data_IF_589394742641
#
_entry.id   IF_589394742641
#
_cell.length_a   1.000
_cell.length_b   1.000
_cell.length_c   1.000
_cell.angle_alpha   90.00
_cell.angle_beta   90.00
_cell.angle_gamma   90.00
#
_symmetry.space_group_name_H-M   'P 1'
#
loop_
_entity.id
_entity.type
_entity.pdbx_description
1 polymer ?
#
# COMPACT_ATOMS: atom_id res chain seq x y z
N UNK A 1 4.80 0.25 -23.38
CA UNK A 1 4.56 -1.62 -22.78
C UNK A 1 3.26 -1.87 -24.29
N UNK A 2 3.29 -2.76 -25.03
CA UNK A 2 2.65 -3.47 -26.53
C UNK A 2 1.79 -4.32 -26.03
N UNK A 3 2.25 -5.08 -25.35
CA UNK A 3 1.59 -6.52 -25.53
C UNK A 3 1.27 -7.00 -24.28
N UNK A 4 1.06 -6.08 -23.15
CA UNK A 4 -0.40 -6.38 -22.16
C UNK A 4 -1.53 -6.97 -22.17
N UNK A 5 -1.97 -6.75 -22.93
CA UNK A 5 -3.44 -7.57 -23.32
C UNK A 5 -3.55 -9.15 -24.04
N UNK A 6 -1.79 -9.30 -24.37
CA UNK A 6 -1.91 -10.85 -25.07
C UNK A 6 -0.94 -11.30 -23.39
N UNK A 7 -0.41 -10.68 -22.72
CA UNK A 7 0.44 -11.51 -21.65
C UNK A 7 0.35 -11.28 -20.49
N UNK A 8 -0.97 -10.46 -20.53
CA UNK A 8 -1.80 -10.16 -18.94
C UNK A 8 -1.55 -11.43 -18.13
N UNK A 9 -2.65 -12.77 -18.20
CA UNK A 9 -2.46 -13.56 -17.47
C UNK A 9 -1.46 -14.39 -16.92
N UNK A 10 -0.30 -14.06 -17.75
CA UNK A 10 0.89 -14.51 -17.58
C UNK A 10 1.50 -14.01 -16.54
N UNK A 11 1.94 -12.30 -16.48
CA UNK A 11 2.19 -11.41 -16.13
C UNK A 11 1.77 -11.51 -14.39
N UNK A 12 0.15 -11.68 -14.82
CA UNK A 12 -0.42 -11.87 -13.08
C UNK A 12 -0.34 -12.83 -12.23
N UNK A 13 -0.04 -13.92 -13.50
CA UNK A 13 0.34 -15.03 -12.47
C UNK A 13 1.91 -15.19 -12.30
N UNK A 14 2.71 -14.67 -12.61
CA UNK A 14 3.89 -14.40 -12.19
C UNK A 14 4.00 -13.36 -11.16
N UNK A 15 3.62 -12.73 -11.06
CA UNK A 15 3.43 -11.62 -10.16
C UNK A 15 2.50 -12.47 -8.89
N UNK A 16 1.67 -12.82 -9.11
CA UNK A 16 1.05 -14.00 -8.14
C UNK A 16 1.68 -14.46 -7.05
N UNK A 17 3.07 -15.15 -7.64
CA UNK A 17 3.87 -16.05 -7.00
C UNK A 17 5.12 -15.43 -5.66
N UNK A 18 4.73 -13.98 -5.73
CA UNK A 18 5.48 -13.07 -4.78
C UNK A 18 4.38 -12.25 -3.66
N UNK A 19 4.18 -12.85 -2.35
CA UNK A 19 3.26 -12.01 -1.66
C UNK A 19 3.50 -10.69 -1.95
N UNK A 20 4.97 -9.62 -2.12
CA UNK A 20 4.56 -8.69 -2.02
C UNK A 20 3.44 -7.82 -3.57
N UNK A 21 3.99 -8.25 -4.82
CA UNK A 21 3.49 -8.51 -5.53
C UNK A 21 1.74 -9.01 -5.99
N UNK A 22 1.58 -10.16 -5.24
CA UNK A 22 0.25 -10.55 -5.25
C UNK A 22 -0.64 -9.73 -4.59
N UNK A 23 -0.42 -8.65 -3.12
CA UNK A 23 -0.68 -7.84 -2.71
C UNK A 23 -1.06 -7.03 -3.51
N UNK A 24 -0.07 -6.60 -4.55
CA UNK A 24 -0.96 -5.21 -5.48
C UNK A 24 -2.30 -5.63 -6.58
N UNK A 25 -2.64 -6.61 -6.52
CA UNK A 25 -3.18 -7.31 -7.66
C UNK A 25 -4.91 -7.34 -7.58
N UNK A 26 -4.46 -7.63 -6.08
CA UNK A 26 -6.31 -7.83 -5.44
C UNK A 26 -5.80 -8.21 -3.87
N UNK A 27 -7.34 -7.91 -3.65
CA UNK A 27 -7.73 -7.53 -2.20
C UNK A 27 -7.58 -8.96 -1.64
N UNK A 28 -6.16 -8.60 -0.16
CA UNK A 28 -6.29 -9.87 0.82
C UNK A 28 -6.72 -9.67 1.95
N UNK A 29 -6.79 -10.96 2.42
CA UNK A 29 -7.50 -11.44 3.02
C UNK A 29 -6.73 -12.16 4.18
N UNK A 30 -6.82 -11.34 5.56
CA UNK A 30 -6.34 -12.69 6.73
C UNK A 30 -7.21 -12.73 7.97
N UNK A 31 -6.87 -13.88 8.63
CA UNK A 31 -7.87 -13.88 10.01
C UNK A 31 -6.58 -14.30 10.88
N UNK A 32 -7.65 -12.93 12.10
CA UNK A 32 -6.19 -12.16 12.33
C UNK A 32 -6.74 -13.32 14.18
N UNK A 33 -7.84 -13.58 14.22
CA UNK A 33 -8.47 -14.04 15.66
C UNK A 33 -9.54 -15.03 15.82
N UNK A 34 -8.99 -15.93 15.97
CA UNK A 34 -10.29 -17.29 16.62
C UNK A 34 -9.89 -17.83 17.34
N UNK A 35 -11.45 -17.68 18.31
CA UNK A 35 -12.12 -17.85 19.22
C UNK A 35 -13.09 -18.74 19.67
N UNK A 36 -12.59 -20.24 20.29
CA UNK A 36 -14.26 -21.14 20.35
C UNK A 36 -13.56 -22.40 21.41
N UNK A 37 -14.33 -22.89 22.28
CA UNK A 37 -14.15 -23.48 23.53
C UNK A 37 -13.83 -23.10 24.60
N UNK A 38 -14.06 -23.94 25.69
CA UNK A 38 -13.47 -23.22 26.72
C UNK A 38 -12.55 -24.45 27.65
N UNK A 39 -13.25 -25.68 27.57
CA UNK A 39 -12.75 -26.82 28.21
C UNK A 39 -12.31 -28.12 27.50
N UNK A 40 -11.48 -28.26 27.38
CA UNK A 40 -11.25 -29.83 26.52
C UNK A 40 -12.38 -31.20 26.75
N UNK A 41 -13.13 -31.36 27.69
CA UNK A 41 -14.01 -32.01 27.35
C UNK A 41 -15.69 -31.63 27.56
N UNK A 42 -15.27 -29.88 26.74
CA UNK A 42 -17.03 -29.47 26.61
C UNK A 42 -17.08 -29.08 24.88
N UNK A 43 -18.06 -29.55 24.20
CA UNK A 43 -18.67 -29.25 23.12
C UNK A 43 -18.99 -27.84 23.01
N UNK A 44 -17.86 -26.67 22.10
CA UNK A 44 -18.20 -25.45 21.99
C UNK A 44 -19.55 -25.05 21.55
N UNK A 45 -20.47 -23.79 22.02
CA UNK A 45 -21.30 -23.61 21.93
C UNK A 45 -21.61 -22.55 20.74
N UNK A 46 -20.47 -21.74 20.60
CA UNK A 46 -20.49 -20.65 19.43
C UNK A 46 -18.49 -20.69 19.10
N UNK A 47 -18.45 -20.35 18.16
CA UNK A 47 -17.00 -20.33 17.45
C UNK A 47 -16.81 -18.79 17.01
N UNK A 48 -15.74 -17.51 16.94
CA UNK A 48 -15.68 -16.98 16.39
C UNK A 48 -14.44 -16.07 15.08
N UNK A 49 -14.19 -15.50 14.24
CA UNK A 49 -13.52 -15.06 13.84
C UNK A 49 -13.45 -14.41 13.36
N UNK A 50 -12.42 -12.95 13.56
CA UNK A 50 -11.99 -11.61 12.95
C UNK A 50 -11.17 -11.79 11.83
N UNK A 51 -11.51 -11.60 10.98
CA UNK A 51 -11.44 -11.37 9.35
C UNK A 51 -10.67 -9.67 8.83
N UNK A 52 -9.64 -9.68 8.65
CA UNK A 52 -9.21 -8.17 8.05
C UNK A 52 -9.33 -8.22 6.68
N UNK A 53 -9.33 -7.42 5.43
CA UNK A 53 -9.29 -7.36 4.34
C UNK A 53 -8.40 -6.22 4.25
N UNK A 54 -7.17 -6.19 3.22
CA UNK A 54 -6.85 -5.16 3.05
C UNK A 54 -7.47 -4.57 1.32
N UNK A 55 -8.49 -4.01 1.06
CA UNK A 55 -8.72 -3.77 -0.20
C UNK A 55 -8.47 -3.26 -1.13
N UNK A 56 -8.45 -3.90 -2.21
CA UNK A 56 -7.65 -3.28 -3.67
C UNK A 56 -8.68 -2.08 -4.09
N UNK A 57 -8.11 -1.12 -4.81
CA UNK A 57 -8.70 -0.01 -5.32
C UNK A 57 -9.67 -0.20 -6.36
N UNK A 58 -10.00 -1.49 -6.89
CA UNK A 58 -11.25 -2.06 -7.73
C UNK A 58 -12.23 -2.45 -6.86
N UNK A 59 -12.24 -2.52 -6.08
CA UNK A 59 -13.37 -3.13 -4.48
C UNK A 59 -13.75 -2.45 -3.89
N UNK A 60 -14.62 -2.37 -3.28
CA UNK A 60 -14.97 -1.69 -2.19
C UNK A 60 -15.98 -2.64 -0.80
N UNK A 61 -15.70 -1.82 0.26
CA UNK A 61 -16.55 -2.83 1.10
C UNK A 61 -17.43 -3.51 1.09
N UNK A 62 -18.77 -2.44 0.41
CA UNK A 62 -19.92 -3.97 0.24
C UNK A 62 -19.70 -4.92 -0.78
N UNK A 63 -18.60 -4.57 -1.43
CA UNK A 63 -18.71 -5.85 -2.78
C UNK A 63 -18.17 -6.64 -2.32
N UNK A 64 -17.03 -6.50 -1.14
CA UNK A 64 -16.60 -8.04 0.16
C UNK A 64 -17.16 -8.28 0.52
N UNK A 65 -18.26 -7.31 1.55
CA UNK A 65 -19.26 -8.22 2.54
C UNK A 65 -20.44 -9.01 1.68
N UNK A 66 -21.07 -8.35 0.39
CA UNK A 66 -21.38 -9.20 -0.22
C UNK A 66 -20.82 -10.70 -0.65
N UNK A 67 -19.91 -10.58 -1.36
CA UNK A 67 -18.42 -12.07 -1.48
C UNK A 67 -18.56 -12.45 -0.39
N UNK A 68 -18.21 -11.93 0.93
CA UNK A 68 -18.34 -12.75 1.62
C UNK A 68 -19.66 -13.44 2.26
N UNK A 69 -20.88 -13.20 2.49
CA UNK A 69 -21.91 -13.80 2.14
C UNK A 69 -22.44 -14.51 1.51
N UNK A 70 -22.04 -14.54 0.26
CA UNK A 70 -22.29 -15.32 -0.92
C UNK A 70 -21.27 -16.48 -0.39
N UNK A 71 -20.10 -16.98 -0.70
CA UNK A 71 -19.43 -17.67 -0.33
C UNK A 71 -19.46 -18.89 1.11
N UNK A 72 -19.99 -18.15 2.09
CA UNK A 72 -20.30 -18.57 3.70
C UNK A 72 -21.39 -19.43 3.39
N UNK A 73 -22.59 -18.71 2.44
CA UNK A 73 -24.09 -19.52 2.65
C UNK A 73 -24.62 -19.98 3.62
N UNK A 74 -24.75 -19.71 4.99
CA UNK A 74 -25.01 -19.97 6.21
C UNK A 74 -25.81 -18.78 6.95
N UNK A 75 -26.83 -19.04 6.84
CA UNK A 75 -27.91 -18.40 7.81
C UNK A 75 -27.82 -18.34 9.08
N UNK A 76 -26.90 -19.24 10.04
CA UNK A 76 -26.85 -18.99 11.24
C UNK A 76 -24.97 -18.45 11.59
N UNK A 77 -24.40 -17.90 10.31
CA UNK A 77 -23.90 -17.01 10.60
C UNK A 77 -23.84 -15.63 11.10
N UNK A 78 -23.62 -15.54 12.25
CA UNK A 78 -23.52 -13.82 12.17
C UNK A 78 -22.64 -12.71 12.28
N UNK A 79 -22.84 -12.15 11.04
CA UNK A 79 -21.49 -11.36 10.74
C UNK A 79 -21.44 -10.08 11.33
N UNK A 80 -20.58 -9.33 12.01
CA UNK A 80 -20.75 -7.83 12.53
C UNK A 80 -19.55 -6.71 11.61
N UNK A 81 -19.77 -6.31 10.82
CA UNK A 81 -18.43 -4.88 10.26
C UNK A 81 -17.70 -4.31 11.78
N UNK A 82 -16.65 -4.90 12.57
CA UNK A 82 -16.11 -3.93 13.59
C UNK A 82 -15.60 -2.70 12.70
N UNK A 83 -14.97 -2.36 11.67
CA UNK A 83 -15.03 -1.00 10.93
C UNK A 83 -14.86 -1.37 9.07
N UNK A 84 -14.84 -0.30 8.29
CA UNK A 84 -14.79 -0.26 7.04
C UNK A 84 -14.15 1.27 6.30
N UNK A 85 -12.92 1.18 5.82
CA UNK A 85 -12.78 1.84 5.05
C UNK A 85 -12.57 1.67 3.69
N UNK A 86 -12.78 2.70 2.63
CA UNK A 86 -13.00 2.39 1.21
C UNK A 86 -11.89 2.57 0.82
N UNK A 87 -11.50 2.36 -0.58
CA UNK A 87 -10.25 2.10 -0.68
C UNK A 87 -9.92 4.06 -0.99
N UNK A 88 -8.12 4.60 -0.59
CA UNK A 88 -8.19 5.74 -0.87
C UNK A 88 -8.46 6.02 -3.04
N UNK A 89 -8.65 7.26 -3.03
CA UNK A 89 -8.62 7.81 -4.21
C UNK A 89 -7.27 8.05 -4.81
N UNK A 90 -7.18 8.09 -6.41
CA UNK A 90 -6.24 7.78 -6.83
C UNK A 90 -5.36 9.26 -7.06
N UNK A 91 -4.68 9.46 -6.63
CA UNK A 91 -3.69 10.88 -6.43
C UNK A 91 -3.54 10.84 -7.96
N UNK A 92 -4.02 12.66 -8.38
CA UNK A 92 -3.59 12.33 -9.91
C UNK A 92 -1.96 12.77 -10.53
N UNK A 93 -1.44 12.28 -11.52
CA UNK A 93 0.05 12.17 -11.81
C UNK A 93 0.19 13.05 -13.19
N UNK A 94 1.70 13.19 -13.53
CA UNK A 94 1.59 13.76 -14.78
C UNK A 94 1.99 14.83 -14.63
N UNK A 95 2.71 14.98 -16.46
CA UNK A 95 3.33 16.33 -16.44
C UNK A 95 2.17 18.20 -16.38
N UNK A 96 1.32 17.48 -16.26
CA UNK A 96 0.33 18.95 -15.84
C UNK A 96 0.34 19.10 -14.46
N UNK A 97 0.92 18.28 -13.86
CA UNK A 97 0.23 18.23 -12.13
C UNK A 97 1.53 18.72 -11.25
N UNK A 98 1.53 19.94 -11.13
CA UNK A 98 2.63 20.46 -10.46
C UNK A 98 2.94 19.45 -9.27
N UNK A 99 1.98 19.52 -7.96
CA UNK A 99 2.19 18.72 -6.97
C UNK A 99 3.19 17.02 -7.00
N UNK A 100 3.01 16.72 -8.35
CA UNK A 100 3.57 15.58 -8.99
C UNK A 100 4.77 15.57 -9.49
N UNK A 101 5.10 16.63 -10.42
CA UNK A 101 6.26 17.16 -10.67
C UNK A 101 7.30 17.97 -9.64
N UNK A 102 6.87 18.10 -8.49
CA UNK A 102 7.86 18.71 -7.09
C UNK A 102 8.51 17.15 -6.98
N UNK A 103 7.81 16.41 -6.47
CA UNK A 103 8.01 15.20 -5.55
C UNK A 103 9.39 14.63 -7.20
N UNK A 104 8.77 14.63 -8.54
CA UNK A 104 9.43 13.62 -9.44
C UNK A 104 10.89 14.58 -9.60
N UNK A 105 10.63 15.71 -9.86
CA UNK A 105 12.05 16.58 -9.65
C UNK A 105 12.67 16.55 -8.82
N UNK A 106 12.30 16.36 -7.21
CA UNK A 106 13.20 16.53 -6.00
C UNK A 106 13.89 14.90 -5.94
N UNK A 107 12.63 14.07 -6.56
CA UNK A 107 13.19 12.22 -6.50
C UNK A 107 14.95 12.54 -7.69
N UNK A 108 14.36 12.84 -8.38
CA UNK A 108 16.14 12.93 -9.26
C UNK A 108 17.12 13.78 -8.92
N UNK A 109 16.80 14.79 -8.54
CA UNK A 109 18.09 15.77 -7.45
C UNK A 109 18.58 15.00 -6.56
N UNK A 110 17.72 13.98 -5.56
CA UNK A 110 18.32 13.53 -4.66
C UNK A 110 18.79 11.77 -5.15
N UNK A 111 18.95 11.14 -6.28
CA UNK A 111 18.75 9.90 -6.07
C UNK A 111 19.38 9.65 -7.37
N UNK A 112 19.63 10.54 -8.53
CA UNK A 112 20.29 10.16 -10.12
C UNK A 112 21.86 10.32 -10.34
N UNK A 113 22.22 11.10 -8.82
CA UNK A 113 23.78 10.43 -8.78
C UNK A 113 24.31 9.62 -8.14
N UNK A 114 23.41 8.39 -8.03
CA UNK A 114 23.95 7.01 -7.22
C UNK A 114 23.47 6.49 -8.56
N UNK A 115 22.76 6.44 -9.41
CA UNK A 115 22.91 5.79 -10.43
C UNK A 115 23.41 5.92 -11.86
N UNK A 116 24.26 4.82 -12.82
CA UNK A 116 24.68 4.99 -13.80
C UNK A 116 23.74 5.18 -14.78
N UNK A 117 22.37 5.22 -15.16
CA UNK A 117 21.25 5.69 -15.62
C UNK A 117 19.92 6.50 -15.19
N UNK A 118 19.47 7.37 -16.15
CA UNK A 118 18.22 8.15 -15.89
C UNK A 118 17.40 7.67 -14.58
N UNK A 119 16.53 8.27 -13.67
CA UNK A 119 15.96 7.63 -13.00
C UNK A 119 14.36 7.58 -13.56
N UNK A 120 13.24 6.75 -13.54
CA UNK A 120 12.47 6.77 -14.18
C UNK A 120 11.14 6.51 -12.71
N UNK A 121 10.58 8.09 -12.67
CA UNK A 121 9.46 7.94 -11.53
C UNK A 121 8.35 7.59 -12.31
N UNK A 122 7.72 6.66 -11.45
CA UNK A 122 6.20 6.21 -11.98
C UNK A 122 5.57 6.44 -10.99
N UNK A 123 3.93 6.07 -11.01
CA UNK A 123 3.15 6.43 -9.83
C UNK A 123 3.32 4.74 -9.73
N UNK A 124 2.67 4.41 -8.07
CA UNK A 124 2.72 2.84 -7.94
C UNK A 124 1.45 3.23 -6.44
N UNK A 125 1.21 1.53 -6.73
CA UNK A 125 0.16 1.59 -5.57
C UNK A 125 1.10 0.73 -4.00
N UNK A 126 0.99 1.85 -3.00
CA UNK A 126 1.12 1.32 -1.59
C UNK A 126 0.23 0.42 -1.11
N UNK A 127 0.90 -0.72 -1.14
CA UNK A 127 0.31 -1.96 0.24
C UNK A 127 0.15 -1.24 1.16
N UNK A 128 -1.04 -1.00 2.41
CA UNK A 128 -0.76 -0.55 3.91
C UNK A 128 -1.76 0.41 4.10
N UNK A 129 -1.94 0.98 5.47
CA UNK A 129 -2.76 2.18 6.00
C UNK A 129 -1.46 3.22 6.06
N UNK A 130 -2.33 4.39 5.74
CA UNK A 130 -1.35 5.72 6.30
C UNK A 130 -2.44 6.72 6.71
N UNK A 131 -2.23 7.63 7.47
CA UNK A 131 -2.81 8.42 7.98
C UNK A 131 -3.59 9.24 6.74
N UNK A 132 -2.86 9.67 5.66
CA UNK A 132 -3.51 10.15 4.51
C UNK A 132 -4.76 9.93 4.25
N UNK A 133 -5.42 8.76 4.58
CA UNK A 133 -7.26 8.83 4.93
C UNK A 133 -7.72 9.64 5.33
N UNK A 134 -7.30 10.58 6.42
CA UNK A 134 -8.41 11.48 7.23
C UNK A 134 -7.63 12.69 6.13
N UNK A 135 -7.05 13.13 5.51
CA UNK A 135 -7.07 14.22 4.60
C UNK A 135 -7.30 14.05 3.14
N UNK A 136 -8.23 13.11 2.86
CA UNK A 136 -8.96 12.76 1.84
C UNK A 136 -9.90 14.48 1.26
N UNK A 137 -10.54 14.72 2.47
CA UNK A 137 -11.36 15.41 2.26
C UNK A 137 -10.56 17.10 2.22
N UNK A 138 -8.97 17.07 2.51
CA UNK A 138 -8.46 18.57 2.65
C UNK A 138 -7.73 18.44 1.16
N UNK A 139 -6.89 17.33 0.54
CA UNK A 139 -6.59 17.84 -0.78
C UNK A 139 -6.70 16.25 -1.78
N UNK A 140 -6.56 16.88 -2.96
CA UNK A 140 -6.41 15.84 -4.23
C UNK A 140 -4.92 14.91 -4.63
N UNK A 141 -3.82 15.81 -3.69
CA UNK A 141 -2.77 15.47 -4.34
C UNK A 141 -2.19 15.16 -2.67
N UNK A 142 -2.26 13.94 -2.75
CA UNK A 142 -2.08 12.75 -1.52
C UNK A 142 -0.71 11.41 -1.85
N UNK A 143 0.15 12.19 -1.88
CA UNK A 143 1.44 11.28 -2.64
C UNK A 143 1.55 10.68 -1.09
N UNK A 144 2.22 9.15 -1.37
CA UNK A 144 3.24 8.24 -0.11
C UNK A 144 3.86 8.10 -0.93
N UNK A 145 5.31 8.32 -0.80
CA UNK A 145 6.79 8.73 -0.73
C UNK A 145 7.42 8.45 0.56
N UNK A 146 8.28 7.36 0.86
CA UNK A 146 9.34 7.32 1.52
C UNK A 146 10.19 7.62 0.92
N UNK A 147 11.69 8.49 1.09
CA UNK A 147 12.81 8.73 0.55
C UNK A 147 13.86 7.79 0.86
N UNK A 148 13.68 6.51 1.98
CA UNK A 148 14.58 5.81 2.47
C UNK A 148 14.70 4.52 1.38
N UNK A 149 16.07 4.28 1.33
CA UNK A 149 16.81 3.31 0.53
C UNK A 149 16.76 2.01 1.67
N UNK A 150 15.42 1.14 1.07
CA UNK A 150 15.60 -0.62 1.43
C UNK A 150 16.31 -1.58 1.44
N UNK A 151 17.35 -1.97 2.10
CA UNK A 151 18.00 -3.08 1.49
C UNK A 151 17.38 -4.35 1.06
N UNK A 152 18.16 -5.58 1.38
CA UNK A 152 17.52 -7.02 1.28
C UNK A 152 17.15 -6.75 3.04
N UNK A 153 15.90 -7.59 3.39
CA UNK A 153 15.77 -7.74 4.73
C UNK A 153 15.14 -6.58 5.48
N UNK A 154 15.58 -5.28 4.96
CA UNK A 154 14.95 -3.92 5.92
C UNK A 154 13.39 -4.18 5.86
N UNK A 155 12.95 -4.44 4.82
CA UNK A 155 11.47 -4.32 5.02
C UNK A 155 10.74 -5.41 5.93
N UNK A 156 11.66 -6.31 5.85
CA UNK A 156 11.01 -7.41 7.14
C UNK A 156 11.23 -6.92 8.54
N UNK A 157 11.73 -6.32 8.66
CA UNK A 157 11.95 -5.58 10.08
C UNK A 157 11.39 -4.34 10.54
N UNK A 158 10.69 -3.81 9.69
CA UNK A 158 9.58 -2.52 9.95
C UNK A 158 8.58 -3.13 10.56
N UNK A 159 8.53 -2.70 12.25
CA UNK A 159 8.35 -3.19 13.35
C UNK A 159 7.98 -4.57 13.68
N UNK A 160 9.54 -4.70 13.41
CA UNK A 160 10.21 -6.07 14.08
C UNK A 160 10.83 -5.98 15.64
N UNK A 161 12.37 -6.68 15.57
CA UNK A 161 12.79 -7.02 15.95
C UNK A 161 14.58 -6.23 15.32
N UNK A 162 14.61 -5.20 16.00
CA UNK A 162 16.35 -4.60 15.39
C UNK A 162 16.09 -3.89 14.37
N UNK A 163 14.39 -3.46 14.25
CA UNK A 163 14.50 -2.41 13.04
C UNK A 163 15.74 -1.47 13.47
N UNK A 164 16.26 -0.93 12.03
CA UNK A 164 17.34 0.16 11.67
C UNK A 164 17.24 0.33 10.23
N UNK A 165 18.00 1.71 10.10
CA UNK A 165 18.88 2.17 9.23
C UNK A 165 19.81 2.27 8.76
N UNK A 166 20.52 2.70 7.72
CA UNK A 166 22.17 2.92 6.99
C UNK A 166 22.16 4.49 7.85
N UNK A 167 23.03 5.14 8.43
CA UNK A 167 23.21 6.43 8.31
C UNK A 167 23.17 6.82 7.14
N UNK A 168 23.77 6.34 6.00
CA UNK A 168 23.85 6.97 4.73
C UNK A 168 22.27 7.72 3.84
N UNK A 169 21.17 6.40 4.20
CA UNK A 169 20.02 6.62 3.52
C UNK A 169 19.40 7.35 4.66
N UNK A 170 19.46 7.59 6.24
CA UNK A 170 19.57 8.24 6.38
C UNK A 170 19.23 10.19 6.18
N UNK A 171 21.00 10.38 5.62
CA UNK A 171 21.38 11.21 5.56
C UNK A 171 21.04 11.98 3.57
N UNK A 172 20.17 10.75 3.32
CA UNK A 172 19.63 10.68 1.85
C UNK A 172 18.23 11.49 1.86
N UNK A 173 17.71 10.69 2.66
CA UNK A 173 16.13 10.76 3.22
C UNK A 173 16.36 12.26 3.52
N UNK A 174 17.28 12.94 4.79
CA UNK A 174 16.94 14.14 5.23
C UNK A 174 17.25 15.20 3.84
N UNK A 175 18.04 14.94 2.78
CA UNK A 175 18.17 15.49 1.50
C UNK A 175 17.09 15.78 0.59
N UNK A 176 16.47 14.64 0.66
CA UNK A 176 15.34 14.58 -0.42
C UNK A 176 14.34 15.31 0.65
N UNK A 177 14.15 15.62 1.88
CA UNK A 177 12.95 16.64 2.43
C UNK A 177 13.42 17.78 2.49
N UNK A 178 14.66 18.10 2.82
CA UNK A 178 15.35 19.42 2.29
C UNK A 178 14.67 20.04 0.79
N UNK A 179 14.96 19.34 -0.22
CA UNK A 179 14.73 19.66 -1.48
C UNK A 179 13.28 20.00 -2.12
N UNK A 180 12.33 18.87 -1.46
CA UNK A 180 11.27 18.93 -1.22
C UNK A 180 10.54 20.35 -0.81
N UNK A 181 11.32 20.67 0.14
CA UNK A 181 11.15 21.99 0.79
C UNK A 181 11.14 23.65 -0.07
N UNK A 182 12.47 23.16 -0.38
CA UNK A 182 13.12 24.38 -1.64
C UNK A 182 12.32 24.09 -2.69
N UNK A 183 12.05 23.28 -3.54
CA UNK A 183 11.51 23.11 -4.66
C UNK A 183 9.93 23.63 -4.83
N UNK A 184 9.76 23.56 -3.50
CA UNK A 184 8.02 23.64 -2.90
C UNK A 184 8.16 25.23 -2.64
N UNK A 185 9.09 26.09 -2.28
CA UNK A 185 9.31 27.56 -2.22
C UNK A 185 9.59 28.08 -3.83
N UNK A 186 9.72 27.51 -5.10
CA UNK A 186 9.90 28.22 -6.07
C UNK A 186 9.21 28.03 -7.04
N UNK A 187 8.60 29.83 -7.10
CA UNK A 187 7.80 30.20 -7.81
C UNK A 187 7.13 29.63 -9.36
N UNK A 188 8.93 28.61 -9.84
CA UNK A 188 8.49 28.16 -11.31
C UNK A 188 9.61 26.92 -11.29
N UNK A 189 9.17 26.15 -11.23
CA UNK A 189 9.78 24.72 -11.46
C UNK A 189 10.14 24.64 -12.94
N UNK A 190 11.08 24.49 -13.24
CA UNK A 190 11.51 24.25 -14.76
C UNK A 190 10.72 23.32 -15.34
#
# INVERSE_FOLDING_TARGET
MSNIWLFGPVIQWVLSRKPGTDALQRTSTAVTLISGGEKDNILPTSASATVNHRIHTADSCRKILENNRRIINDDRLVSHIKSCSEPSPISPYGKHIYAYRILEQTIRQTFENDHHHPIIVVPGLMVGGTDSRSYTNLSKNLYRFSPFVYHHNDLNRLHGDNERIRHSDMQRGLNFYFHLILNNQLENIP
#
